data_IF_701651783508
#
_entry.id   IF_701651783508
#
_cell.length_a   1.000
_cell.length_b   1.000
_cell.length_c   1.000
_cell.angle_alpha   90.00
_cell.angle_beta   90.00
_cell.angle_gamma   90.00
#
_symmetry.space_group_name_H-M   'P 1'
#
loop_
_entity.id
_entity.type
_entity.pdbx_description
1 polymer ?
#
# COMPACT_ATOMS: atom_id res chain seq x y z
N UNK A 1 13.81 30.81 -38.51
CA UNK A 1 13.79 29.68 -38.34
C UNK A 1 14.46 29.01 -36.98
N UNK A 2 14.90 28.97 -36.07
CA UNK A 2 15.42 28.55 -34.77
C UNK A 2 14.20 28.44 -33.79
N UNK A 3 13.27 29.76 -33.72
CA UNK A 3 12.14 29.50 -32.80
C UNK A 3 11.09 28.69 -33.15
N UNK A 4 10.68 27.79 -34.65
CA UNK A 4 10.24 27.34 -34.92
C UNK A 4 10.27 25.83 -34.62
N UNK A 5 12.13 25.44 -34.83
CA UNK A 5 12.84 24.39 -34.65
C UNK A 5 12.53 23.92 -33.16
N UNK A 6 12.80 25.12 -32.31
CA UNK A 6 13.45 24.89 -30.78
C UNK A 6 11.73 24.72 -30.54
N UNK A 7 10.43 25.52 -31.18
CA UNK A 7 8.80 24.63 -30.13
C UNK A 7 8.20 23.51 -30.92
N UNK A 8 8.98 23.10 -31.84
CA UNK A 8 8.26 21.43 -32.74
C UNK A 8 9.50 20.63 -31.39
N UNK A 9 10.56 20.74 -31.41
CA UNK A 9 11.57 19.81 -30.39
C UNK A 9 10.77 20.26 -29.04
N UNK A 10 10.29 20.96 -28.73
CA UNK A 10 9.64 21.06 -27.20
C UNK A 10 8.09 20.22 -27.60
N UNK A 11 7.42 20.62 -28.45
CA UNK A 11 6.30 19.68 -28.88
C UNK A 11 6.31 18.46 -29.03
N UNK A 12 7.29 17.98 -29.90
CA UNK A 12 7.19 16.93 -29.68
C UNK A 12 8.04 15.65 -28.39
N UNK A 13 8.84 16.78 -27.36
CA UNK A 13 9.12 16.06 -26.52
C UNK A 13 7.90 15.83 -25.07
N UNK A 14 6.92 16.85 -25.19
CA UNK A 14 6.04 17.22 -24.34
C UNK A 14 5.13 15.68 -24.80
N UNK A 15 4.98 15.27 -26.53
CA UNK A 15 4.30 14.08 -26.73
C UNK A 15 4.89 13.00 -26.43
N UNK A 16 6.30 12.99 -26.35
CA UNK A 16 6.95 11.61 -26.06
C UNK A 16 6.70 11.68 -24.66
N UNK A 17 6.71 12.46 -24.04
CA UNK A 17 6.69 12.46 -22.57
C UNK A 17 5.25 11.60 -21.89
N UNK A 18 4.24 12.13 -22.34
CA UNK A 18 2.86 12.01 -22.20
C UNK A 18 2.89 9.93 -22.77
N UNK A 19 3.23 10.04 -24.22
CA UNK A 19 3.50 8.44 -24.32
C UNK A 19 4.22 7.68 -23.63
N UNK A 20 5.83 7.55 -23.13
CA UNK A 20 6.49 6.97 -22.60
C UNK A 20 6.18 6.94 -21.12
N UNK A 21 5.19 7.43 -20.39
CA UNK A 21 4.86 7.47 -18.71
C UNK A 21 3.99 6.43 -18.87
N UNK A 22 4.46 5.32 -17.70
CA UNK A 22 4.13 4.12 -17.20
C UNK A 22 3.06 4.72 -16.48
N UNK A 23 1.99 3.60 -17.19
CA UNK A 23 0.54 3.13 -16.90
C UNK A 23 0.32 2.68 -16.12
N UNK A 24 1.20 1.21 -16.37
CA UNK A 24 1.22 -0.33 -15.71
C UNK A 24 1.30 -0.20 -13.85
N UNK A 25 0.73 -0.71 -12.95
CA UNK A 25 1.87 -0.76 -11.49
C UNK A 25 2.86 -2.08 -11.83
N UNK A 26 3.63 -1.64 -11.36
CA UNK A 26 4.70 -2.99 -11.38
C UNK A 26 4.00 -4.19 -10.65
N UNK A 27 3.01 -4.12 -9.39
CA UNK A 27 2.53 -5.38 -8.40
C UNK A 27 1.70 -6.06 -9.51
N UNK A 28 1.03 -5.33 -10.71
CA UNK A 28 0.26 -6.06 -11.20
C UNK A 28 1.19 -7.12 -12.19
N UNK A 29 2.33 -6.90 -12.45
CA UNK A 29 3.36 -7.78 -13.10
C UNK A 29 3.35 -9.36 -12.05
N UNK A 30 3.25 -9.25 -11.03
CA UNK A 30 3.79 -10.37 -9.83
C UNK A 30 2.55 -11.64 -9.74
N UNK A 31 2.13 -12.20 -9.04
CA UNK A 31 1.32 -13.12 -8.31
C UNK A 31 1.05 -11.78 -7.18
N UNK A 32 -0.67 -11.79 -7.77
CA UNK A 32 -1.36 -10.89 -6.52
C UNK A 32 -1.14 -10.91 -4.99
N UNK A 33 -0.95 -10.69 -4.38
CA UNK A 33 -0.35 -10.75 -2.44
C UNK A 33 -2.30 -10.50 -2.00
N UNK A 34 -2.14 -11.73 -1.38
CA UNK A 34 -3.31 -11.94 -0.66
C UNK A 34 -2.87 -12.44 0.64
N UNK A 35 -3.11 -11.22 1.87
CA UNK A 35 -2.22 -11.36 3.05
C UNK A 35 -2.81 -12.51 3.45
N UNK A 36 -4.56 -12.85 3.59
CA UNK A 36 -4.87 -14.28 4.55
C UNK A 36 -4.11 -15.51 3.92
N UNK A 37 -3.48 -15.78 2.77
CA UNK A 37 -2.48 -16.54 2.57
C UNK A 37 -1.24 -16.47 3.22
N UNK A 38 -0.60 -15.14 2.51
CA UNK A 38 0.81 -15.40 2.78
C UNK A 38 1.05 -15.62 4.28
N UNK A 39 0.33 -14.47 5.20
CA UNK A 39 0.73 -15.14 6.41
C UNK A 39 0.26 -15.82 7.14
N UNK A 40 0.66 -16.83 8.06
CA UNK A 40 0.50 -18.24 8.46
C UNK A 40 -0.52 -17.69 9.49
N UNK A 41 -1.68 -18.64 10.05
CA UNK A 41 -2.79 -19.03 10.83
C UNK A 41 -1.72 -19.43 12.36
N UNK A 42 -0.24 -20.51 11.91
CA UNK A 42 0.82 -20.41 13.03
C UNK A 42 2.00 -20.49 12.77
N UNK A 43 2.80 -19.97 13.79
CA UNK A 43 4.60 -19.92 13.68
C UNK A 43 4.86 -20.43 14.70
N UNK A 44 5.73 -21.19 15.26
CA UNK A 44 6.45 -21.69 16.77
C UNK A 44 5.29 -22.11 17.49
N UNK A 45 5.40 -21.44 18.39
CA UNK A 45 3.90 -21.29 19.47
C UNK A 45 2.85 -21.08 19.41
N UNK A 46 2.75 -19.76 18.31
CA UNK A 46 1.70 -19.36 18.34
C UNK A 46 0.88 -19.62 17.44
N UNK A 47 -0.62 -19.44 17.80
CA UNK A 47 -1.61 -19.46 16.81
C UNK A 47 -2.67 -18.57 17.06
N UNK A 48 -3.20 -18.51 15.83
CA UNK A 48 -4.63 -17.23 15.56
C UNK A 48 -5.27 -17.40 16.82
N UNK A 49 -6.09 -16.44 17.56
CA UNK A 49 -6.53 -17.11 19.15
C UNK A 49 -8.00 -16.47 18.28
N UNK A 50 -8.91 -17.47 18.32
CA UNK A 50 -10.14 -17.18 17.51
C UNK A 50 -11.50 -16.69 17.96
N UNK A 51 -11.33 -16.65 20.16
CA UNK A 51 -12.08 -15.76 20.36
C UNK A 51 -11.76 -13.79 20.21
N UNK A 52 -10.32 -14.04 19.48
CA UNK A 52 -10.31 -12.32 19.23
C UNK A 52 -10.94 -12.13 17.99
N UNK A 53 -12.64 -11.32 18.08
CA UNK A 53 -12.58 -10.96 16.23
C UNK A 53 -12.52 -9.95 16.76
N UNK A 54 -12.04 -8.97 15.41
CA UNK A 54 -11.81 -8.09 14.96
C UNK A 54 -12.97 -6.81 14.90
N UNK A 55 -12.79 -5.56 16.06
CA UNK A 55 -13.67 -4.49 15.86
C UNK A 55 -14.10 -4.15 14.23
N UNK A 56 -14.93 -3.87 13.52
CA UNK A 56 -14.86 -3.67 12.53
C UNK A 56 -15.16 -2.23 12.24
N UNK A 57 -14.42 -1.55 11.73
CA UNK A 57 -14.06 -0.24 11.64
C UNK A 57 -15.59 0.38 11.19
N UNK A 58 -16.10 1.95 11.74
CA UNK A 58 -17.18 2.32 10.79
C UNK A 58 -16.74 2.47 9.54
N UNK A 59 -18.34 2.80 8.55
CA UNK A 59 -18.10 2.53 7.62
C UNK A 59 -17.48 3.60 6.89
N UNK A 60 -17.14 4.53 7.50
CA UNK A 60 -16.42 6.01 6.90
C UNK A 60 -15.03 5.97 6.72
N UNK A 61 -14.60 5.51 8.38
CA UNK A 61 -13.00 5.04 8.50
C UNK A 61 -13.00 3.91 7.41
N UNK A 62 -13.55 2.69 7.16
CA UNK A 62 -13.49 1.61 6.32
C UNK A 62 -13.45 2.16 5.00
N UNK A 63 -13.71 3.22 4.16
CA UNK A 63 -13.70 3.79 3.13
C UNK A 63 -12.67 4.58 2.85
N UNK A 64 -11.89 5.09 4.36
CA UNK A 64 -10.68 5.62 3.54
C UNK A 64 -9.73 4.44 3.68
N UNK A 65 -9.99 3.09 4.53
CA UNK A 65 -8.53 2.50 4.69
C UNK A 65 -8.82 1.55 3.21
N UNK A 66 -9.78 1.70 2.52
CA UNK A 66 -10.33 1.35 1.36
C UNK A 66 -9.57 2.12 -0.09
N UNK A 67 -9.54 2.82 0.53
CA UNK A 67 -9.03 4.25 -0.63
C UNK A 67 -7.78 3.97 -0.66
N UNK A 68 -6.94 3.62 0.56
CA UNK A 68 -5.50 4.13 0.85
C UNK A 68 -4.43 2.53 0.89
N UNK A 69 -5.07 1.59 0.74
CA UNK A 69 -4.99 0.49 0.93
C UNK A 69 -5.46 -0.90 -0.25
N UNK A 70 -4.55 -1.41 -0.38
CA UNK A 70 -5.25 -2.71 -1.46
C UNK A 70 -5.90 -3.68 -0.52
N UNK A 71 -4.96 -3.92 0.86
CA UNK A 71 -5.61 -5.19 1.51
C UNK A 71 -5.35 -4.88 2.54
N UNK A 72 -5.80 -5.15 4.46
CA UNK A 72 -5.98 -5.54 5.65
C UNK A 72 -5.86 -6.00 5.92
N UNK A 73 -4.76 -6.52 7.08
CA UNK A 73 -4.55 -7.76 7.65
C UNK A 73 -4.51 -7.09 9.24
N UNK A 74 -5.64 -7.80 10.16
CA UNK A 74 -5.21 -8.10 11.48
C UNK A 74 -5.63 -9.56 11.72
N UNK A 75 -4.80 -9.67 13.49
CA UNK A 75 -4.73 -11.19 13.42
C UNK A 75 -4.30 -10.99 15.41
N UNK A 76 -5.13 -11.52 16.11
CA UNK A 76 -4.55 -12.06 17.24
C UNK A 76 -4.10 -13.16 17.29
N UNK A 77 -2.70 -13.72 17.47
CA UNK A 77 -2.04 -14.71 17.99
C UNK A 77 -2.05 -14.82 19.49
N UNK A 78 -2.08 -16.24 19.95
CA UNK A 78 -2.17 -16.59 21.30
C UNK A 78 -1.32 -17.52 21.54
N UNK A 79 -0.27 -17.75 22.49
CA UNK A 79 0.83 -18.91 22.68
C UNK A 79 0.32 -19.73 23.71
N UNK A 80 0.98 -20.78 24.09
CA UNK A 80 0.70 -21.61 25.36
C UNK A 80 0.19 -21.35 27.10
N UNK A 81 1.19 -20.06 26.88
CA UNK A 81 1.17 -19.54 28.21
C UNK A 81 -0.02 -18.38 28.11
N UNK A 82 -0.48 -18.30 27.49
CA UNK A 82 -2.31 -17.66 26.83
C UNK A 82 -1.65 -16.23 26.85
N UNK A 83 -0.15 -15.69 26.42
CA UNK A 83 0.18 -14.73 25.64
C UNK A 83 -0.59 -14.54 24.57
N UNK A 84 -0.65 -12.82 24.29
CA UNK A 84 -1.15 -12.85 23.02
C UNK A 84 -0.98 -11.36 22.43
N UNK A 85 -0.25 -11.57 20.91
CA UNK A 85 0.11 -10.73 19.91
C UNK A 85 -0.59 -10.10 19.29
N UNK A 86 -1.40 -8.75 18.62
CA UNK A 86 -1.42 -8.11 17.49
C UNK A 86 -1.10 -7.90 16.62
N UNK A 87 -1.20 -8.73 15.43
CA UNK A 87 -0.22 -8.50 14.18
C UNK A 87 -1.37 -7.69 13.12
N UNK A 88 -1.24 -6.02 12.98
CA UNK A 88 -2.08 -5.15 11.72
C UNK A 88 -1.02 -5.06 10.43
N UNK A 89 -1.60 -5.68 9.17
CA UNK A 89 -0.85 -5.13 8.53
C UNK A 89 -2.03 -4.29 7.21
N UNK A 90 -1.02 -3.21 6.83
CA UNK A 90 -1.73 -2.92 5.45
C UNK A 90 -1.04 -2.85 3.93
N UNK A 91 -1.51 -3.58 3.27
CA UNK A 91 -0.35 -3.35 1.70
C UNK A 91 -1.46 -2.60 0.97
N UNK A 92 -0.33 -1.99 0.44
CA UNK A 92 -0.33 -0.80 -1.00
C UNK A 92 0.14 -1.29 -2.16
N UNK A 93 -0.66 -1.58 -3.12
CA UNK A 93 -0.17 -2.54 -4.56
C UNK A 93 0.74 -1.07 -5.74
N UNK A 94 -0.05 0.38 -5.00
CA UNK A 94 0.49 1.52 -5.45
C UNK A 94 1.91 1.85 -4.36
N UNK A 95 2.69 2.04 -4.77
CA UNK A 95 3.81 2.28 -3.86
C UNK A 95 4.44 4.04 -4.50
N UNK A 96 4.18 4.81 -5.09
CA UNK A 96 4.18 5.76 -5.71
C UNK A 96 2.92 6.50 -5.47
N UNK A 97 1.91 6.36 -5.02
CA UNK A 97 0.66 7.50 -3.85
C UNK A 97 1.33 7.54 -2.61
N UNK A 98 0.47 9.17 -2.58
CA UNK A 98 0.41 9.72 -0.92
C UNK A 98 0.52 8.96 -0.10
N UNK A 99 -0.71 7.92 -0.67
CA UNK A 99 -1.27 7.06 0.37
C UNK A 99 -0.37 5.90 1.14
N UNK A 100 0.40 5.31 0.53
CA UNK A 100 1.90 4.68 1.27
C UNK A 100 2.93 5.22 1.35
N UNK A 101 3.27 6.79 0.95
CA UNK A 101 4.44 7.38 1.36
C UNK A 101 4.18 8.20 2.42
N UNK A 102 3.58 7.63 3.32
CA UNK A 102 4.00 7.69 4.92
C UNK A 102 5.15 8.20 5.67
N UNK A 103 6.10 8.35 4.42
CA UNK A 103 7.82 8.65 5.15
C UNK A 103 8.21 9.53 4.01
N UNK A 104 7.08 10.28 3.26
CA UNK A 104 7.93 11.79 3.04
C UNK A 104 8.59 12.65 3.47
N UNK A 105 9.58 12.90 3.59
CA UNK A 105 10.22 13.88 4.31
C UNK A 105 9.36 15.46 4.62
N UNK A 106 8.65 15.36 3.38
CA UNK A 106 7.38 16.62 3.44
C UNK A 106 5.95 16.18 4.09
N UNK A 107 6.17 15.17 4.78
CA UNK A 107 4.93 15.31 5.60
C UNK A 107 5.33 14.90 7.25
N UNK A 108 7.00 14.24 7.41
CA UNK A 108 7.40 14.18 8.15
C UNK A 108 8.21 15.15 9.43
N UNK A 109 8.53 15.70 8.44
CA UNK A 109 9.52 17.34 8.89
C UNK A 109 8.69 18.79 8.88
N UNK A 110 7.17 18.42 8.66
CA UNK A 110 6.35 19.38 9.17
C UNK A 110 6.48 20.46 9.91
N UNK A 111 7.47 19.93 11.04
CA UNK A 111 7.22 20.75 12.36
C UNK A 111 9.11 21.15 12.99
N UNK A 112 10.03 21.21 11.90
CA UNK A 112 11.33 21.64 11.52
C UNK A 112 11.20 23.23 11.58
#
# INVERSE_FOLDING_TARGET
MAILLAAGLMLAGAAASVWLKPTKMMADGKPPVVLHTLVPESFGEWRVDPSMVPVLPDPTVQNKLDALYSETLNRTYINRSGQRIMLSIAYGRNQNSESTAAHRPEFCYVSQ
#
